data_IF_139937667692
#
_entry.id   IF_139937667692
#
_cell.length_a   1.000
_cell.length_b   1.000
_cell.length_c   1.000
_cell.angle_alpha   90.00
_cell.angle_beta   90.00
_cell.angle_gamma   90.00
#
_symmetry.space_group_name_H-M   'P 1'
#
loop_
_entity.id
_entity.type
_entity.pdbx_description
1 polymer ?
#
# COMPACT_ATOMS: atom_id res chain seq x y z
N UNK A 1 23.33 -9.67 -6.77
CA UNK A 1 22.98 -8.66 -5.62
C UNK A 1 22.22 -8.13 -5.23
N UNK A 2 20.89 -8.48 -4.03
CA UNK A 2 19.40 -7.71 -3.82
C UNK A 2 20.15 -6.53 -3.46
N UNK A 3 19.15 -5.48 -4.26
CA UNK A 3 19.12 -3.91 -4.36
C UNK A 3 18.62 -3.93 -2.91
N UNK A 4 18.62 -2.74 -2.09
CA UNK A 4 19.00 -1.92 -0.43
C UNK A 4 17.49 -1.86 -0.53
N UNK A 5 16.65 -1.62 0.17
CA UNK A 5 15.75 -1.09 0.22
C UNK A 5 15.71 0.41 0.51
N UNK A 6 14.48 1.56 -0.06
CA UNK A 6 14.80 2.36 0.56
C UNK A 6 14.46 2.74 1.73
N UNK A 7 13.32 2.24 2.02
CA UNK A 7 12.10 2.09 3.18
C UNK A 7 11.62 0.96 3.51
N UNK A 8 11.57 0.62 4.60
CA UNK A 8 10.76 -0.62 4.86
C UNK A 8 9.79 -0.46 6.01
N UNK A 9 8.59 -1.38 5.75
CA UNK A 9 7.98 -1.08 7.19
C UNK A 9 8.10 -2.62 7.40
N UNK A 10 7.88 -2.63 9.04
CA UNK A 10 8.30 -4.11 10.03
C UNK A 10 7.33 -4.72 9.86
N UNK A 11 7.54 -5.72 10.57
CA UNK A 11 6.52 -6.90 11.06
C UNK A 11 5.95 -6.09 12.07
N UNK A 12 4.48 -6.48 11.65
CA UNK A 12 3.71 -5.94 13.24
C UNK A 12 2.68 -6.82 13.62
N UNK A 13 1.74 -6.91 14.51
CA UNK A 13 0.38 -8.03 14.23
C UNK A 13 -0.40 -7.24 13.40
N UNK A 14 -0.65 -5.92 13.12
CA UNK A 14 -1.61 -5.20 12.04
C UNK A 14 -1.33 -5.49 10.46
N UNK A 15 -0.20 -5.54 10.28
CA UNK A 15 -0.21 -6.60 9.24
C UNK A 15 0.03 -8.24 9.07
N UNK A 16 -0.35 -9.31 9.91
CA UNK A 16 -0.31 -9.88 9.97
C UNK A 16 1.14 -10.26 9.76
N UNK A 17 2.15 -9.69 10.64
CA UNK A 17 3.57 -9.87 10.65
C UNK A 17 4.10 -10.15 8.92
N UNK A 18 3.70 -9.44 8.38
CA UNK A 18 4.55 -9.18 6.55
C UNK A 18 4.40 -7.78 6.80
N UNK A 19 5.81 -7.62 5.63
CA UNK A 19 6.89 -6.84 5.68
C UNK A 19 6.27 -6.01 4.43
N UNK A 20 6.61 -4.95 4.28
CA UNK A 20 7.03 -3.97 2.80
C UNK A 20 7.88 -3.38 2.56
N UNK A 21 8.28 -3.28 1.54
CA UNK A 21 9.76 -2.25 1.24
C UNK A 21 9.41 -1.83 -0.29
N UNK A 22 9.94 -0.25 -0.18
CA UNK A 22 10.17 0.32 -0.95
C UNK A 22 11.44 0.51 -1.97
N UNK A 23 11.40 -0.01 -3.22
CA UNK A 23 12.47 0.20 -3.78
C UNK A 23 12.71 1.60 -4.32
N UNK A 24 13.56 1.74 -5.15
CA UNK A 24 13.74 2.96 -5.79
C UNK A 24 13.15 2.90 -7.56
N UNK A 25 12.41 1.91 -7.96
CA UNK A 25 11.29 1.08 -8.84
C UNK A 25 9.94 0.23 -8.76
N UNK A 26 10.17 0.10 -7.56
CA UNK A 26 8.99 -0.69 -7.00
C UNK A 26 8.66 -0.89 -5.57
N UNK A 27 7.31 -1.42 -5.36
CA UNK A 27 7.51 -1.65 -3.85
C UNK A 27 7.05 -3.14 -3.64
N UNK A 28 7.55 -3.61 -2.90
CA UNK A 28 7.53 -5.09 -2.06
C UNK A 28 6.72 -5.65 -1.48
N UNK A 29 5.72 -6.48 -1.20
CA UNK A 29 5.02 -7.09 0.12
C UNK A 29 5.54 -8.63 -0.09
N UNK A 30 6.07 -8.85 1.28
CA UNK A 30 6.84 -10.17 1.87
C UNK A 30 5.22 -10.62 2.45
N UNK A 31 4.25 -11.10 1.80
CA UNK A 31 3.27 -11.71 2.34
C UNK A 31 3.04 -13.27 2.48
N UNK A 32 2.52 -13.61 3.89
CA UNK A 32 3.07 -15.02 4.32
C UNK A 32 2.43 -16.23 2.89
N UNK A 33 1.83 -15.58 1.69
CA UNK A 33 1.91 -16.34 0.46
C UNK A 33 3.07 -16.13 -0.97
N UNK A 34 4.26 -15.39 -0.36
CA UNK A 34 4.81 -15.25 -1.06
C UNK A 34 5.07 -13.80 -1.10
N UNK A 35 6.18 -13.74 -2.21
CA UNK A 35 6.42 -12.00 -2.62
C UNK A 35 5.97 -11.73 -3.72
N UNK A 36 4.61 -10.53 -3.25
CA UNK A 36 4.36 -10.06 -4.79
C UNK A 36 4.88 -8.42 -4.73
N UNK A 37 5.10 -8.59 -5.76
CA UNK A 37 6.03 -7.52 -6.53
C UNK A 37 4.99 -6.05 -7.23
N UNK A 38 5.62 -4.90 -6.79
CA UNK A 38 4.39 -3.93 -7.70
C UNK A 38 5.76 -2.69 -8.47
N UNK A 39 5.90 -2.80 -9.59
CA UNK A 39 6.77 -1.78 -10.22
C UNK A 39 6.11 -0.84 -10.30
N UNK A 40 6.55 0.61 -10.08
CA UNK A 40 6.26 2.24 -9.99
C UNK A 40 5.07 2.44 -11.32
N UNK A 41 6.11 1.96 -12.77
CA UNK A 41 5.02 2.14 -13.94
C UNK A 41 3.36 1.79 -13.86
N UNK A 42 3.51 1.06 -13.08
CA UNK A 42 1.59 0.30 -12.64
C UNK A 42 0.94 1.08 -11.58
N UNK A 43 1.51 1.73 -10.67
CA UNK A 43 1.24 2.81 -9.88
C UNK A 43 0.28 3.82 -9.78
N UNK A 44 -1.15 3.82 -9.99
CA UNK A 44 -1.81 4.62 -11.03
C UNK A 44 -2.34 5.99 -9.35
N UNK A 45 -2.45 5.43 -8.00
CA UNK A 45 -3.05 6.03 -7.07
C UNK A 45 -2.25 5.40 -6.04
N UNK A 46 -1.78 6.33 -5.03
CA UNK A 46 -2.01 5.86 -3.37
C UNK A 46 -2.58 6.83 -2.87
N UNK A 47 -3.19 6.13 -1.32
CA UNK A 47 -3.58 7.14 -0.93
C UNK A 47 -4.10 6.29 0.95
N UNK A 48 -4.09 7.32 1.98
CA UNK A 48 -4.65 6.63 2.83
C UNK A 48 -6.02 6.62 3.34
N UNK A 49 -6.70 5.72 3.42
CA UNK A 49 -7.62 5.40 3.89
C UNK A 49 -8.60 5.05 5.59
N UNK A 50 -9.49 5.97 6.35
CA UNK A 50 -9.98 5.15 7.72
C UNK A 50 -10.38 4.04 7.57
N UNK A 51 -10.46 3.78 8.39
CA UNK A 51 -11.42 2.41 8.83
C UNK A 51 -12.20 2.33 8.07
N UNK A 52 -12.74 1.48 7.67
CA UNK A 52 -14.24 1.43 6.46
C UNK A 52 -15.63 0.88 7.89
N UNK A 53 -14.76 0.33 9.25
CA UNK A 53 -15.49 -0.23 10.22
C UNK A 53 -16.13 1.14 10.71
N UNK A 54 -15.13 2.26 11.34
CA UNK A 54 -15.68 3.34 11.43
C UNK A 54 -16.02 3.98 10.85
N UNK A 55 -15.97 4.08 9.81
CA UNK A 55 -16.93 4.87 8.94
C UNK A 55 -18.44 4.52 8.51
N UNK A 56 -18.63 3.15 8.55
CA UNK A 56 -19.87 2.52 8.92
C UNK A 56 -20.71 3.02 10.14
N UNK A 57 -19.91 2.82 10.87
CA UNK A 57 -20.16 3.55 12.78
C UNK A 57 -20.82 4.91 12.59
N UNK A 58 -20.40 5.38 11.77
CA UNK A 58 -20.63 7.08 12.03
C UNK A 58 -21.50 7.13 10.81
N UNK A 59 -21.88 6.75 9.59
CA UNK A 59 -22.97 6.73 8.86
C UNK A 59 -22.23 7.52 7.85
N UNK A 60 -21.09 7.52 7.36
CA UNK A 60 -20.80 7.99 6.12
C UNK A 60 -20.16 7.04 5.38
N UNK A 61 -20.37 5.70 5.27
CA UNK A 61 -20.32 4.93 4.20
C UNK A 61 -19.73 5.35 3.03
N UNK A 62 -18.28 5.28 2.64
CA UNK A 62 -18.40 6.19 1.42
C UNK A 62 -17.80 4.62 0.72
N UNK A 63 -18.91 3.71 0.16
CA UNK A 63 -18.41 3.06 -1.26
C UNK A 63 -18.26 4.21 -2.40
N UNK A 64 -17.25 4.61 -2.43
CA UNK A 64 -17.03 4.70 -3.84
C UNK A 64 -16.19 3.72 -4.14
N UNK A 65 -16.66 3.37 -5.40
CA UNK A 65 -16.00 3.15 -6.63
C UNK A 65 -15.29 1.15 -6.00
N UNK A 66 -16.58 0.37 -6.20
CA UNK A 66 -16.65 -1.07 -5.71
C UNK A 66 -15.80 -1.73 -7.01
N UNK A 67 -14.41 -1.09 -6.78
CA UNK A 67 -13.40 -2.13 -7.37
C UNK A 67 -12.60 -3.42 -6.83
N UNK A 68 -12.49 -4.92 -7.49
CA UNK A 68 -12.10 -5.96 -6.67
C UNK A 68 -10.82 -5.73 -6.15
N UNK A 69 -10.82 -5.44 -4.76
CA UNK A 69 -9.49 -5.34 -4.05
C UNK A 69 -9.64 -6.51 -3.29
N UNK A 70 -8.31 -6.65 -3.34
CA UNK A 70 -7.23 -7.38 -2.45
C UNK A 70 -6.85 -7.02 -1.03
N UNK A 71 -7.05 -7.53 -0.35
CA UNK A 71 -6.65 -7.31 1.64
C UNK A 71 -5.61 -7.96 2.14
N UNK A 72 -4.49 -7.09 1.83
CA UNK A 72 -3.27 -7.94 2.53
C UNK A 72 -3.47 -8.11 3.76
N UNK A 73 -4.22 -7.79 4.89
CA UNK A 73 -4.29 -7.64 5.96
C UNK A 73 -5.58 -6.81 6.93
N UNK A 74 -5.57 -6.58 8.12
CA UNK A 74 -6.75 -6.01 8.73
C UNK A 74 -7.34 -4.86 8.12
N UNK A 75 -6.83 -4.20 6.70
CA UNK A 75 -6.83 -2.58 6.26
C UNK A 75 -8.37 -2.12 6.48
N UNK A 76 -9.51 -3.00 6.96
CA UNK A 76 -11.05 -2.72 7.27
C UNK A 76 -10.88 -2.28 8.80
N UNK A 77 -10.13 -2.46 9.61
CA UNK A 77 -10.35 -2.16 10.99
C UNK A 77 -9.28 -0.76 11.08
N UNK A 78 -8.26 -0.71 10.55
CA UNK A 78 -7.12 0.09 10.71
C UNK A 78 -7.22 1.58 10.04
N UNK A 79 -6.90 2.01 9.93
CA UNK A 79 -6.40 3.31 8.96
C UNK A 79 -5.23 2.22 8.24
N UNK A 80 -5.81 2.66 6.96
CA UNK A 80 -4.71 1.73 5.73
C UNK A 80 -4.18 2.50 4.30
N UNK A 81 -3.65 1.94 3.98
CA UNK A 81 -2.79 2.11 2.92
C UNK A 81 -4.10 1.86 1.18
N UNK A 82 -4.02 2.49 0.57
CA UNK A 82 -5.10 1.75 -1.15
C UNK A 82 -4.16 2.30 -2.09
N UNK A 83 -3.38 1.09 -2.86
CA UNK A 83 -2.61 1.36 -3.97
C UNK A 83 -3.90 0.58 -4.99
N UNK A 84 -4.07 1.58 -5.69
CA UNK A 84 -4.48 1.42 -6.93
C UNK A 84 -3.42 1.50 -8.31
N UNK A 85 -3.98 0.16 -8.77
CA UNK A 85 -3.21 -0.41 -10.25
C UNK A 85 -3.90 -0.25 -11.53
N UNK A 86 -3.29 0.11 -12.87
CA UNK A 86 -3.41 0.56 -14.34
C UNK A 86 -3.90 -0.90 -14.65
N UNK A 87 -2.98 -1.95 -14.32
CA UNK A 87 -3.32 -3.08 -14.74
C UNK A 87 -3.25 -4.06 -13.90
N UNK A 88 -3.31 -5.74 -14.53
CA UNK A 88 -3.38 -6.96 -13.69
C UNK A 88 -5.15 -7.26 -13.44
N UNK A 89 -5.15 -8.75 -12.73
CA UNK A 89 -6.34 -9.31 -12.31
C UNK A 89 -6.96 -8.41 -11.21
N UNK A 90 -6.29 -8.18 -10.47
CA UNK A 90 -6.23 -6.94 -8.59
C UNK A 90 -6.05 -5.69 -9.14
N UNK A 91 -6.38 -4.84 -9.17
CA UNK A 91 -6.15 -3.67 -9.26
C UNK A 91 -5.72 -2.80 -8.13
N UNK A 92 -6.95 -3.27 -6.99
CA UNK A 92 -6.47 -2.58 -5.76
C UNK A 92 -6.08 -3.40 -4.76
N UNK A 93 -5.06 -3.00 -3.96
CA UNK A 93 -4.45 -3.72 -3.05
C UNK A 93 -4.86 -3.00 -1.99
N UNK A 94 -4.89 -3.49 -0.32
CA UNK A 94 -5.28 -2.30 0.56
C UNK A 94 -4.25 -3.36 1.91
N UNK A 95 -3.57 -2.36 2.47
CA UNK A 95 -2.53 -3.13 3.47
C UNK A 95 -2.70 -1.71 4.77
N UNK A 96 -1.48 -2.63 5.50
CA UNK A 96 -1.84 -1.72 6.91
C UNK A 96 -0.40 -1.98 7.22
N UNK A 97 1.12 -0.99 6.55
CA UNK A 97 1.98 -0.36 6.77
C UNK A 97 2.06 0.06 8.92
N UNK A 98 3.26 -0.38 9.01
CA UNK A 98 3.46 0.28 10.28
C UNK A 98 2.86 1.42 10.95
N UNK A 99 3.29 2.80 10.06
CA UNK A 99 2.96 3.75 9.90
C UNK A 99 2.63 3.94 8.37
N UNK A 100 1.08 4.42 7.90
CA UNK A 100 0.64 4.68 7.16
C UNK A 100 1.04 5.82 6.16
N UNK A 101 0.91 7.16 6.68
CA UNK A 101 1.52 8.37 6.42
C UNK A 101 3.13 8.58 6.64
N UNK A 102 3.98 8.12 6.86
CA UNK A 102 5.20 7.76 6.69
C UNK A 102 5.64 7.20 5.34
N UNK A 103 4.45 6.41 5.10
CA UNK A 103 4.70 5.13 4.25
C UNK A 103 5.02 5.43 2.56
N UNK A 104 3.55 6.47 2.57
CA UNK A 104 3.26 6.67 1.48
C UNK A 104 4.06 8.08 1.34
N UNK A 105 4.85 9.14 2.43
CA UNK A 105 5.74 9.89 2.39
C UNK A 105 6.52 9.30 1.49
N UNK A 106 7.52 8.11 1.91
CA UNK A 106 8.34 7.70 1.06
C UNK A 106 8.45 7.13 0.01
N UNK A 107 7.20 6.51 -0.20
CA UNK A 107 6.45 5.77 -1.27
C UNK A 107 6.31 7.24 -2.25
N UNK A 108 5.73 8.12 -2.49
CA UNK A 108 5.70 9.11 -3.62
C UNK A 108 6.81 9.96 -3.51
N UNK A 109 7.61 9.86 -2.21
CA UNK A 109 8.96 10.38 -2.88
C UNK A 109 10.16 9.56 -4.25
N UNK A 110 9.74 8.09 -3.32
CA UNK A 110 10.50 7.35 -4.56
C UNK A 110 10.15 7.49 -5.74
N UNK A 111 8.19 7.64 -6.04
CA UNK A 111 7.90 7.76 -6.91
C UNK A 111 8.28 8.59 -8.09
N UNK A 112 8.55 9.73 -7.42
CA UNK A 112 9.15 11.39 -7.60
C UNK A 112 10.17 11.19 -8.38
N UNK A 113 11.18 10.55 -7.64
CA UNK A 113 12.27 9.94 -7.96
C UNK A 113 13.13 9.53 -9.31
N UNK A 114 12.03 8.23 -9.08
CA UNK A 114 11.72 7.60 -10.24
C UNK A 114 11.61 8.28 -11.31
N UNK A 115 10.08 8.94 -11.37
CA UNK A 115 9.46 9.79 -12.51
C UNK A 115 11.26 10.82 -13.18
N UNK A 116 11.54 11.21 -12.28
CA UNK A 116 12.54 11.99 -12.57
C UNK A 116 11.95 13.97 -12.00
N UNK A 117 11.12 13.33 -11.33
CA UNK A 117 10.30 14.54 -10.78
C UNK A 117 11.35 15.31 -9.97
N UNK A 118 10.79 17.33 -9.99
CA UNK A 118 12.14 17.62 -8.97
C UNK A 118 10.75 17.94 -7.52
N UNK A 119 11.57 17.17 -6.83
CA UNK A 119 10.86 17.05 -4.78
C UNK A 119 10.74 18.75 -4.59
#
# INVERSE_FOLDING_TARGET
MSEEPLYTSESTAKNLWQKYSIFGNRVEFDTMFGLMVIPFEHIERVEISESEVKGLMRGDLHLKDFRPALKLDWANFLEHVVLDKDAGLVRRILFTPEDPEEFIERLNEAIARYRGDKL
#
